data_IF_070287270446
#
_entry.id   IF_070287270446
#
_cell.length_a   1.000
_cell.length_b   1.000
_cell.length_c   1.000
_cell.angle_alpha   90.00
_cell.angle_beta   90.00
_cell.angle_gamma   90.00
#
_symmetry.space_group_name_H-M   'P 1'
#
loop_
_entity.id
_entity.type
_entity.pdbx_description
1 polymer ?
#
# COMPACT_ATOMS: atom_id res chain seq x y z
N UNK A 1 -15.93 -4.80 -1.91
CA UNK A 1 -15.12 -4.41 -2.35
C UNK A 1 -13.68 -5.12 -2.27
N UNK A 2 -12.57 -5.37 -2.64
CA UNK A 2 -11.83 -6.55 -2.55
C UNK A 2 -10.33 -5.46 -2.85
N UNK A 3 -9.20 -5.91 -2.41
CA UNK A 3 -7.86 -5.62 -2.16
C UNK A 3 -6.91 -6.60 -2.79
N UNK A 4 -6.28 -6.41 -3.67
CA UNK A 4 -5.19 -7.35 -4.52
C UNK A 4 -3.65 -7.24 -3.67
N UNK A 5 -3.37 -7.98 -3.16
CA UNK A 5 -2.01 -8.30 -2.54
C UNK A 5 -1.35 -9.68 -2.70
N UNK A 6 -0.39 -9.67 -1.61
CA UNK A 6 0.77 -10.49 -2.02
C UNK A 6 0.58 -11.47 -0.34
N UNK A 7 -0.06 -12.56 -0.10
CA UNK A 7 0.22 -13.55 1.36
C UNK A 7 2.24 -13.50 1.35
N UNK A 8 2.60 -13.54 2.70
CA UNK A 8 3.76 -14.08 2.75
C UNK A 8 3.82 -15.07 3.85
N UNK A 9 4.11 -16.54 3.97
CA UNK A 9 4.31 -17.38 5.33
C UNK A 9 5.68 -17.00 5.89
N UNK A 10 5.65 -17.01 6.52
CA UNK A 10 6.74 -16.79 8.00
C UNK A 10 6.64 -18.48 8.50
N UNK A 11 8.58 -18.44 8.60
CA UNK A 11 8.46 -19.85 9.24
C UNK A 11 8.59 -19.39 10.50
N UNK A 12 7.80 -20.87 11.75
CA UNK A 12 8.32 -20.62 12.94
C UNK A 12 9.66 -19.94 13.64
N UNK A 13 10.47 -20.57 13.10
CA UNK A 13 11.73 -19.79 13.39
C UNK A 13 12.56 -18.53 13.04
N UNK A 14 11.04 -17.89 12.07
CA UNK A 14 11.59 -16.31 12.11
C UNK A 14 10.45 -15.74 12.66
N UNK A 15 9.60 -16.11 13.02
CA UNK A 15 8.33 -14.99 13.55
C UNK A 15 8.39 -14.20 14.51
N UNK A 16 9.35 -14.29 15.63
CA UNK A 16 9.39 -13.32 16.42
C UNK A 16 10.16 -12.19 15.73
N UNK A 17 11.44 -12.86 14.88
CA UNK A 17 12.35 -11.59 14.50
C UNK A 17 11.81 -11.00 13.35
N UNK A 18 11.06 -11.61 12.48
CA UNK A 18 10.17 -10.43 11.39
C UNK A 18 8.42 -9.78 11.70
N UNK A 19 8.12 -10.54 13.17
CA UNK A 19 7.07 -9.34 13.53
C UNK A 19 7.60 -7.75 14.56
N UNK A 20 9.06 -8.36 15.11
CA UNK A 20 9.68 -7.38 15.93
C UNK A 20 9.80 -6.13 14.76
N UNK A 21 10.58 -6.25 13.21
CA UNK A 21 10.85 -5.57 12.28
C UNK A 21 9.63 -5.05 11.95
N UNK A 22 8.41 -5.91 11.77
CA UNK A 22 7.24 -5.65 11.64
C UNK A 22 6.28 -4.14 12.01
N UNK A 23 6.24 -4.65 13.40
CA UNK A 23 6.19 -3.85 14.53
C UNK A 23 6.87 -2.38 14.54
N UNK A 24 7.94 -2.35 13.89
CA UNK A 24 8.77 -0.80 14.16
C UNK A 24 8.26 -0.19 12.73
N UNK A 25 8.29 -0.98 12.15
CA UNK A 25 7.54 -0.59 10.66
C UNK A 25 6.15 -0.01 10.99
N UNK A 26 5.28 -0.43 11.11
CA UNK A 26 3.33 0.08 11.74
C UNK A 26 3.84 0.46 13.05
N UNK A 27 4.40 1.42 13.74
CA UNK A 27 4.27 1.80 15.00
C UNK A 27 3.55 2.69 15.04
N UNK A 28 2.78 3.17 13.88
CA UNK A 28 2.56 4.55 14.09
C UNK A 28 0.93 4.52 14.00
N UNK A 29 0.54 3.52 14.55
CA UNK A 29 -1.09 3.09 15.07
C UNK A 29 -1.78 2.50 14.42
N UNK A 30 -0.93 1.50 13.39
CA UNK A 30 -1.49 -0.03 12.87
C UNK A 30 -1.67 -0.95 13.65
N UNK A 31 -2.76 -1.28 13.74
CA UNK A 31 -2.86 -2.82 14.39
C UNK A 31 -2.87 -3.87 13.27
N UNK A 32 -3.11 -5.16 14.14
CA UNK A 32 -3.15 -6.27 13.45
C UNK A 32 -4.23 -6.84 13.77
N UNK A 33 -5.13 -7.43 12.03
CA UNK A 33 -6.13 -7.58 12.18
C UNK A 33 -6.43 -8.99 11.29
N UNK A 34 -7.52 -9.73 11.40
CA UNK A 34 -7.42 -11.04 11.03
C UNK A 34 -8.39 -10.90 9.51
N UNK A 35 -7.86 -11.44 8.53
CA UNK A 35 -8.47 -11.22 7.25
C UNK A 35 -8.65 -12.96 6.38
N UNK A 36 -9.55 -13.41 5.50
CA UNK A 36 -9.56 -14.04 4.59
C UNK A 36 -8.95 -13.59 3.22
N UNK A 37 -7.42 -14.30 3.29
CA UNK A 37 -7.27 -14.52 1.54
C UNK A 37 -7.38 -15.94 0.53
N UNK A 38 -7.50 -14.64 -0.23
CA UNK A 38 -7.93 -16.15 -2.03
C UNK A 38 -7.10 -16.25 -2.42
N UNK A 39 -6.48 -17.16 -2.86
CA UNK A 39 -5.18 -17.26 -3.82
C UNK A 39 -5.73 -16.55 -5.02
N UNK A 40 -4.92 -16.16 -5.93
CA UNK A 40 -5.11 -16.27 -7.42
C UNK A 40 -4.67 -17.79 -8.15
N UNK A 41 -4.50 -18.46 -7.65
CA UNK A 41 -3.98 -20.02 -8.19
C UNK A 41 -5.32 -20.96 -7.58
N UNK A 42 -6.30 -20.91 -8.31
CA UNK A 42 -7.74 -21.72 -7.92
C UNK A 42 -7.45 -22.84 -6.84
N UNK A 43 -6.24 -23.80 -7.24
CA UNK A 43 -6.30 -24.80 -7.03
C UNK A 43 -5.51 -24.76 -5.29
N UNK A 44 -5.14 -23.62 -4.81
CA UNK A 44 -4.89 -23.22 -3.14
C UNK A 44 -6.23 -22.94 -2.80
N UNK A 45 -6.67 -23.67 -1.55
CA UNK A 45 -7.29 -23.10 -0.46
C UNK A 45 -6.76 -22.02 -0.20
N UNK A 46 -8.46 -21.16 -0.13
CA UNK A 46 -8.62 -19.72 1.06
C UNK A 46 -7.99 -20.19 2.23
N UNK A 47 -7.39 -19.27 2.90
CA UNK A 47 -6.61 -19.02 4.14
C UNK A 47 -6.72 -17.80 4.78
N UNK A 48 -6.58 -18.16 6.22
CA UNK A 48 -6.40 -17.17 7.10
C UNK A 48 -5.50 -16.05 7.29
N UNK A 49 -5.28 -15.01 6.85
CA UNK A 49 -3.90 -14.38 7.20
C UNK A 49 -3.59 -13.01 7.96
N UNK A 50 -3.20 -12.27 8.63
CA UNK A 50 -3.27 -11.27 9.52
C UNK A 50 -2.85 -10.01 8.26
N UNK A 51 -3.49 -9.19 8.62
CA UNK A 51 -2.74 -7.50 8.11
C UNK A 51 -2.64 -6.59 9.09
N UNK A 52 -1.57 -5.40 8.94
CA UNK A 52 -2.19 -4.31 9.48
C UNK A 52 -2.73 -3.21 9.25
N UNK A 53 -3.76 -2.52 9.82
CA UNK A 53 -4.71 -2.00 9.37
C UNK A 53 -4.73 -0.51 10.30
N UNK A 54 -4.41 0.69 9.78
CA UNK A 54 -4.25 1.98 10.81
C UNK A 54 -6.61 2.30 10.96
N UNK A 55 -6.70 2.39 12.11
CA UNK A 55 -8.27 3.27 12.32
C UNK A 55 -8.54 4.36 12.29
N UNK A 56 -9.36 4.81 12.06
CA UNK A 56 -10.15 6.32 11.58
C UNK A 56 -9.55 7.18 12.74
N UNK A 57 -8.95 6.70 13.71
CA UNK A 57 -8.95 7.48 14.89
C UNK A 57 -7.06 7.88 15.01
N UNK A 58 -6.62 6.87 14.18
CA UNK A 58 -5.25 7.26 14.02
C UNK A 58 -4.59 8.50 13.97
N UNK A 59 -4.04 8.98 14.35
CA UNK A 59 -3.81 10.80 14.41
C UNK A 59 -3.04 11.00 13.16
N UNK A 60 -2.17 10.33 12.50
CA UNK A 60 -1.72 10.31 11.16
C UNK A 60 -3.53 10.02 10.08
N UNK A 61 -4.27 9.65 10.06
CA UNK A 61 -5.28 9.48 9.29
C UNK A 61 -5.43 11.31 8.74
N UNK A 62 -5.27 11.32 7.64
CA UNK A 62 -5.29 12.43 6.84
C UNK A 62 -6.92 12.48 6.09
N UNK A 63 -7.70 12.33 6.52
CA UNK A 63 -9.13 11.83 5.97
C UNK A 63 -9.19 11.75 4.75
N UNK A 64 -10.78 11.65 4.44
CA UNK A 64 -11.17 11.55 2.93
C UNK A 64 -10.52 12.91 1.91
N UNK A 65 -10.11 12.69 1.17
CA UNK A 65 -9.58 13.94 0.21
C UNK A 65 -10.16 13.50 -1.35
N UNK A 66 -10.19 15.01 -2.07
CA UNK A 66 -10.29 14.58 -3.63
C UNK A 66 -9.06 14.00 -3.95
N UNK A 67 -8.93 13.24 -5.07
CA UNK A 67 -7.94 12.63 -5.56
C UNK A 67 -6.70 13.55 -6.26
N UNK A 68 -7.09 14.75 -6.94
CA UNK A 68 -6.77 15.94 -7.34
C UNK A 68 -5.24 16.24 -6.10
N UNK A 69 -6.16 16.52 -5.14
CA UNK A 69 -5.43 16.96 -3.64
C UNK A 69 -4.22 15.77 -2.95
N UNK A 70 -4.78 14.69 -3.06
CA UNK A 70 -3.85 13.38 -2.72
C UNK A 70 -2.76 13.58 -3.91
N UNK A 71 -2.98 13.46 -4.73
CA UNK A 71 -1.41 13.32 -6.13
C UNK A 71 -0.79 14.75 -5.83
N UNK A 72 -1.47 16.18 -5.33
CA UNK A 72 -0.43 16.86 -5.26
C UNK A 72 0.29 16.65 -4.41
N UNK A 73 -0.07 16.22 -3.11
CA UNK A 73 0.93 16.14 -1.96
C UNK A 73 1.51 15.04 -2.02
N UNK A 74 1.69 14.22 -2.87
CA UNK A 74 2.26 12.56 -3.38
C UNK A 74 3.31 12.56 -4.17
N UNK A 75 2.97 13.94 -5.20
CA UNK A 75 3.94 14.37 -5.83
C UNK A 75 5.25 15.42 -5.26
N UNK A 76 5.01 15.72 -4.33
CA UNK A 76 5.80 17.17 -3.55
C UNK A 76 6.39 16.25 -2.35
N UNK A 77 5.78 15.34 -1.53
CA UNK A 77 6.30 14.96 -0.25
C UNK A 77 7.24 14.14 -0.51
N UNK A 78 8.09 14.26 0.40
CA UNK A 78 9.34 13.35 0.73
C UNK A 78 9.33 13.09 2.35
N UNK A 79 9.82 12.04 2.68
CA UNK A 79 10.60 11.12 3.73
C UNK A 79 11.73 10.67 3.82
N UNK A 80 12.05 10.11 4.88
CA UNK A 80 13.40 9.75 5.28
C UNK A 80 13.55 8.50 4.11
N UNK A 81 12.70 7.91 3.67
CA UNK A 81 12.78 6.62 2.67
C UNK A 81 12.74 6.86 1.01
N UNK A 82 12.47 8.11 0.71
CA UNK A 82 12.74 8.84 -0.43
C UNK A 82 11.82 9.73 -0.55
N UNK A 83 10.99 9.66 -1.92
CA UNK A 83 9.59 10.46 -2.50
C UNK A 83 8.57 9.70 -2.45
N UNK A 84 7.54 10.57 -2.12
CA UNK A 84 5.96 9.61 -1.54
C UNK A 84 5.47 9.55 -3.46
N UNK A 85 5.88 10.16 -4.58
CA UNK A 85 5.23 9.80 -6.19
C UNK A 85 6.19 7.98 -6.29
N UNK A 86 7.56 7.96 -5.71
CA UNK A 86 8.27 6.54 -5.59
C UNK A 86 7.62 5.67 -5.33
N UNK A 87 7.17 5.49 -4.04
CA UNK A 87 6.31 5.22 -3.13
C UNK A 87 5.07 4.48 -3.73
N UNK A 88 4.39 5.25 -4.58
CA UNK A 88 3.27 5.32 -5.54
C UNK A 88 3.59 4.27 -6.43
N UNK A 89 4.49 4.79 -7.65
CA UNK A 89 4.52 3.97 -8.74
C UNK A 89 5.09 2.60 -8.48
N UNK A 90 6.11 2.36 -7.51
CA UNK A 90 6.76 0.63 -7.08
C UNK A 90 5.35 0.01 -6.98
N UNK A 91 4.61 0.54 -5.98
CA UNK A 91 3.07 0.01 -5.40
C UNK A 91 2.27 -0.51 -6.86
N UNK A 92 1.89 1.04 -7.86
CA UNK A 92 1.35 0.37 -9.35
C UNK A 92 2.09 -0.77 -10.19
N UNK A 93 3.41 -0.40 -10.40
CA UNK A 93 4.03 -1.33 -10.62
C UNK A 93 3.63 -3.14 -10.15
N UNK A 94 3.94 -2.84 -8.72
CA UNK A 94 3.89 -4.44 -8.49
C UNK A 94 2.36 -5.04 -8.49
N UNK A 95 1.39 -3.90 -8.46
CA UNK A 95 -0.01 -4.80 -8.34
C UNK A 95 -0.59 -4.80 -9.78
N UNK A 96 0.30 -4.10 -11.15
CA UNK A 96 0.53 -4.61 -12.12
C UNK A 96 0.40 -6.23 -12.68
N UNK A 97 1.64 -6.55 -12.07
CA UNK A 97 2.90 -7.62 -12.22
C UNK A 97 2.19 -8.96 -11.73
N UNK A 98 1.21 -8.53 -10.41
CA UNK A 98 0.87 -9.50 -9.91
C UNK A 98 -1.05 -10.06 -10.48
N UNK A 99 -1.36 -9.08 -10.27
CA UNK A 99 -3.01 -9.43 -11.11
C UNK A 99 -3.37 -8.83 -12.43
N UNK A 100 -4.05 -8.92 -13.01
CA UNK A 100 -4.55 -8.07 -13.98
C UNK A 100 -5.83 -7.39 -13.73
N UNK A 101 -6.42 -7.18 -12.17
CA UNK A 101 -7.50 -6.24 -11.39
C UNK A 101 -6.78 -5.03 -11.91
N UNK A 102 -8.21 -4.13 -12.03
CA UNK A 102 -7.94 -2.96 -12.16
C UNK A 102 -8.29 -2.02 -10.77
N UNK A 103 -7.13 -1.68 -9.72
CA UNK A 103 -7.23 -0.31 -8.90
C UNK A 103 -7.51 0.85 -9.19
N UNK A 104 -8.57 0.95 -9.35
CA UNK A 104 -9.62 2.04 -10.23
C UNK A 104 -8.36 3.28 -9.28
N UNK A 105 -8.58 3.34 -8.09
CA UNK A 105 -8.01 4.86 -7.06
C UNK A 105 -6.69 4.59 -7.09
N UNK A 106 -5.65 3.23 -6.91
CA UNK A 106 -4.30 3.66 -7.38
C UNK A 106 -4.10 3.88 -8.39
N UNK A 107 -4.41 3.43 -9.65
CA UNK A 107 -4.05 4.09 -11.04
C UNK A 107 -4.17 5.46 -11.29
N UNK A 108 -5.58 5.73 -10.83
CA UNK A 108 -5.89 7.34 -11.05
C UNK A 108 -4.94 7.99 -10.49
N UNK A 109 -4.49 8.04 -9.49
CA UNK A 109 -3.66 8.40 -8.93
C UNK A 109 -1.91 8.83 -9.28
N UNK A 110 -1.91 7.13 -9.77
CA UNK A 110 -0.69 7.26 -10.28
C UNK A 110 -0.83 7.86 -11.86
N UNK A 111 -1.71 8.18 -12.59
CA UNK A 111 -1.49 9.26 -13.61
C UNK A 111 -1.39 9.90 -13.09
N UNK A 112 -2.86 10.99 -12.70
CA UNK A 112 -2.31 12.07 -11.67
C UNK A 112 -0.96 12.63 -11.36
N UNK A 113 -0.30 11.96 -10.40
CA UNK A 113 1.20 12.32 -9.97
C UNK A 113 1.92 12.52 -11.00
N UNK A 114 2.27 11.41 -12.36
CA UNK A 114 2.88 11.55 -13.43
C UNK A 114 2.53 12.76 -14.01
N UNK A 115 1.90 12.84 -14.35
CA UNK A 115 0.91 14.41 -14.79
C UNK A 115 1.59 15.51 -14.49
N UNK A 116 0.86 15.57 -13.09
CA UNK A 116 1.77 16.93 -12.08
C UNK A 116 3.35 16.89 -12.38
N UNK A 117 4.16 15.75 -12.17
CA UNK A 117 5.60 15.76 -12.32
C UNK A 117 5.74 16.00 -13.53
N UNK A 118 5.20 15.84 -14.85
CA UNK A 118 5.81 15.81 -16.37
C UNK A 118 5.55 17.45 -16.26
N UNK A 119 4.95 18.37 -15.79
CA UNK A 119 4.53 19.66 -15.76
C UNK A 119 5.15 20.44 -15.08
N UNK A 120 5.66 20.19 -14.06
CA UNK A 120 6.89 20.78 -13.38
C UNK A 120 7.76 20.48 -13.69
N UNK A 121 8.20 19.35 -15.08
CA UNK A 121 9.38 19.22 -15.75
C UNK A 121 9.85 20.45 -16.51
N UNK A 122 8.41 21.11 -17.01
CA UNK A 122 8.46 21.76 -18.45
C UNK A 122 8.30 23.36 -18.24
N UNK A 123 8.54 23.34 -16.44
CA UNK A 123 8.79 25.15 -15.98
C UNK A 123 9.66 25.80 -15.86
#
# INVERSE_FOLDING_TARGET
>A
DCVYGVAYEISNADEVSVRHVLDVREKDGYTIIETNFYPKDVEQKDMTCYTYMAHRENPFWGGDAPLDQIAEQIAHAYGPSGTNHEYLFKLAEAIRTITSAHDEHLFTLDQLVKTILTQDEQK
#
